data_IF_184483121148
#
_entry.id   IF_184483121148
#
_cell.length_a   1.000
_cell.length_b   1.000
_cell.length_c   1.000
_cell.angle_alpha   90.00
_cell.angle_beta   90.00
_cell.angle_gamma   90.00
#
_symmetry.space_group_name_H-M   'P 1'
#
loop_
_entity.id
_entity.type
_entity.pdbx_description
1 polymer ?
#
# COMPACT_ATOMS: atom_id res chain seq x y z
N UNK A 1 -11.76 19.19 -1.77
CA UNK A 1 -10.74 19.30 -0.61
C UNK A 1 -9.68 18.20 -0.27
N UNK A 2 -8.54 18.01 -0.17
CA UNK A 2 -7.34 16.98 -0.29
C UNK A 2 -7.45 17.01 1.26
N UNK A 3 -8.51 16.78 2.48
CA UNK A 3 -8.47 17.27 3.79
C UNK A 3 -8.86 15.54 4.42
N UNK A 4 -8.88 14.20 3.98
CA UNK A 4 -9.07 13.41 4.81
C UNK A 4 -7.94 12.22 4.81
N UNK A 5 -6.88 11.88 3.68
CA UNK A 5 -6.07 11.25 3.98
C UNK A 5 -4.76 11.00 3.97
N UNK A 6 -4.36 12.59 4.55
CA UNK A 6 -3.19 12.56 4.63
C UNK A 6 -2.35 13.00 5.81
N UNK A 7 -3.12 12.81 6.99
CA UNK A 7 -2.87 12.54 8.26
C UNK A 7 -1.81 11.43 8.45
N UNK A 8 -1.04 10.90 8.10
CA UNK A 8 -0.05 9.81 8.33
C UNK A 8 -0.14 9.74 9.90
N UNK A 9 0.19 9.26 10.38
CA UNK A 9 0.72 9.09 11.74
C UNK A 9 2.08 9.72 11.81
N UNK A 10 2.76 10.99 12.21
CA UNK A 10 4.02 11.24 12.38
C UNK A 10 4.53 10.36 12.88
N UNK A 11 4.38 9.11 13.66
CA UNK A 11 4.95 8.23 14.49
C UNK A 11 5.75 7.28 13.81
N UNK A 12 5.48 7.01 11.91
CA UNK A 12 5.61 6.31 10.89
C UNK A 12 7.13 6.47 10.63
N UNK A 13 7.53 7.87 10.52
CA UNK A 13 8.44 8.82 10.21
C UNK A 13 10.51 7.83 10.48
N UNK A 14 9.90 7.27 11.90
CA UNK A 14 10.75 7.40 12.64
C UNK A 14 11.83 5.83 12.40
N UNK A 15 10.60 4.33 11.60
CA UNK A 15 11.03 3.38 11.61
C UNK A 15 11.62 2.89 10.32
N UNK A 16 11.78 3.98 9.23
CA UNK A 16 12.32 3.50 7.68
C UNK A 16 12.29 4.56 6.86
N UNK A 17 13.51 4.74 5.92
CA UNK A 17 13.52 5.35 5.06
C UNK A 17 12.53 5.49 4.20
N UNK A 18 12.08 4.59 3.63
CA UNK A 18 10.71 4.37 2.96
C UNK A 18 9.56 4.94 3.91
N UNK A 19 9.35 4.84 4.76
CA UNK A 19 7.72 5.74 5.66
C UNK A 19 8.30 6.87 5.64
N UNK A 20 9.53 7.45 6.23
CA UNK A 20 10.16 8.93 6.32
C UNK A 20 9.76 9.38 4.86
N UNK A 21 10.66 8.99 3.51
CA UNK A 21 9.97 9.44 2.37
C UNK A 21 8.22 9.91 1.89
N UNK A 22 7.65 8.59 2.38
CA UNK A 22 6.46 8.82 2.07
C UNK A 22 5.04 9.88 3.17
N UNK A 23 5.70 9.90 4.51
CA UNK A 23 5.72 11.25 4.95
C UNK A 23 6.02 12.45 4.45
N UNK A 24 6.84 12.72 4.23
CA UNK A 24 8.05 14.07 3.36
C UNK A 24 6.74 14.07 2.09
N UNK A 25 6.70 13.31 1.18
CA UNK A 25 5.36 13.17 -0.19
C UNK A 25 4.47 13.79 0.24
N UNK A 26 3.40 12.79 1.37
CA UNK A 26 2.26 13.28 1.68
C UNK A 26 1.98 15.12 2.06
N UNK A 27 3.33 15.43 3.10
CA UNK A 27 2.95 16.29 3.67
C UNK A 27 3.12 17.41 2.66
N UNK A 28 4.61 17.53 1.53
CA UNK A 28 5.06 18.56 0.90
C UNK A 28 3.83 18.58 -0.21
N UNK A 29 3.11 17.57 -0.62
CA UNK A 29 2.14 17.65 -1.21
C UNK A 29 0.53 18.53 -0.86
N UNK A 30 0.66 18.41 0.16
CA UNK A 30 -0.64 19.19 1.00
C UNK A 30 -0.28 20.71 1.05
N UNK A 31 1.36 20.96 1.56
CA UNK A 31 1.18 22.62 1.80
C UNK A 31 2.05 23.05 0.30
N UNK A 32 2.00 22.21 -0.67
CA UNK A 32 1.66 22.71 -2.39
C UNK A 32 0.48 23.30 -2.78
N UNK A 33 -0.42 21.97 -2.56
CA UNK A 33 -1.87 22.31 -3.02
C UNK A 33 -2.51 23.32 -1.72
N UNK A 34 -2.00 24.03 -1.01
CA UNK A 34 -2.78 24.94 -0.26
C UNK A 34 -1.74 26.48 -0.46
N UNK A 35 -0.73 26.15 -0.91
CA UNK A 35 0.22 27.77 -1.63
C UNK A 35 -0.48 27.55 -3.30
N UNK A 36 -0.98 26.99 -3.66
CA UNK A 36 -1.57 26.81 -5.29
C UNK A 36 -3.18 27.60 -4.58
N UNK A 37 -3.93 27.03 -4.18
CA UNK A 37 -5.14 27.14 -3.66
C UNK A 37 -4.96 29.04 -3.30
N UNK A 38 -3.92 29.18 -2.84
CA UNK A 38 -3.97 31.15 -2.33
C UNK A 38 -3.08 31.79 -3.46
N UNK A 39 -2.36 31.18 -4.48
CA UNK A 39 -1.67 31.64 -5.62
C UNK A 39 -3.24 31.86 -6.58
N UNK A 40 -3.66 31.17 -7.09
CA UNK A 40 -5.34 31.02 -7.71
C UNK A 40 -6.41 32.08 -6.86
N UNK A 41 -6.57 31.84 -5.95
CA UNK A 41 -7.16 32.98 -5.53
C UNK A 41 -7.12 34.34 -5.34
N UNK A 42 -5.47 34.66 -5.75
CA UNK A 42 -4.84 36.19 -5.59
C UNK A 42 -4.77 36.73 -7.42
N UNK A 43 -5.97 37.85 -7.18
CA UNK A 43 -5.40 38.13 -9.13
C UNK A 43 -4.20 38.70 -8.62
N UNK A 44 -2.92 38.81 -10.41
CA UNK A 44 -2.15 39.50 -9.70
C UNK A 44 -2.63 40.88 -10.95
N UNK A 45 -3.12 41.97 -10.31
CA UNK A 45 -3.62 43.53 -11.10
C UNK A 45 -2.67 43.70 -11.94
N UNK A 46 -1.22 43.65 -11.99
CA UNK A 46 -0.27 43.96 -12.81
C UNK A 46 -0.19 43.52 -14.22
N UNK A 47 -1.23 42.12 -14.21
CA UNK A 47 -0.65 41.49 -15.53
C UNK A 47 -1.91 41.38 -16.05
N UNK A 48 -2.22 40.82 -17.38
CA UNK A 48 -3.42 40.79 -18.09
C UNK A 48 -4.24 39.29 -17.78
N UNK A 49 -5.21 39.38 -17.44
CA UNK A 49 -5.93 37.86 -17.85
C UNK A 49 -5.37 36.65 -17.70
N UNK A 50 -5.22 36.79 -19.49
CA UNK A 50 -4.80 36.20 -19.91
C UNK A 50 -3.10 35.34 -18.89
N UNK A 51 -2.55 36.41 -18.97
CA UNK A 51 -0.88 36.00 -18.88
C UNK A 51 -0.98 35.41 -17.25
N UNK A 52 -2.17 36.04 -16.29
CA UNK A 52 -2.41 35.43 -15.26
C UNK A 52 -2.79 33.95 -14.95
N UNK A 53 -3.44 33.75 -15.52
CA UNK A 53 -3.98 31.91 -16.30
C UNK A 53 -2.65 31.22 -16.88
N UNK A 54 -1.90 31.50 -17.58
CA UNK A 54 -0.36 31.24 -18.09
C UNK A 54 -0.08 31.02 -17.10
N UNK A 55 0.04 31.77 -15.86
CA UNK A 55 1.17 31.49 -14.53
C UNK A 55 0.63 30.25 -13.38
N UNK A 56 -0.70 30.30 -13.57
CA UNK A 56 -1.19 29.63 -13.03
C UNK A 56 -1.34 28.09 -13.65
N UNK A 57 -1.13 28.09 -14.85
CA UNK A 57 -1.13 26.57 -15.75
C UNK A 57 0.25 25.87 -15.48
N UNK A 58 1.31 26.83 -15.52
CA UNK A 58 2.68 26.93 -15.35
C UNK A 58 2.60 25.96 -13.77
N UNK A 59 1.88 26.79 -13.06
CA UNK A 59 2.17 26.24 -11.61
C UNK A 59 1.69 24.63 -11.62
N UNK A 60 0.58 24.81 -12.05
CA UNK A 60 0.24 23.03 -12.11
C UNK A 60 0.62 22.21 -12.86
N UNK A 61 1.51 22.82 -13.75
CA UNK A 61 2.22 21.28 -14.27
C UNK A 61 3.44 20.90 -13.73
N UNK A 62 3.84 22.30 -12.88
CA UNK A 62 5.03 21.78 -11.86
C UNK A 62 4.56 20.77 -10.76
N UNK A 63 3.66 21.68 -10.17
CA UNK A 63 3.17 20.65 -9.21
C UNK A 63 2.40 19.10 -9.56
N UNK A 64 1.95 19.05 -10.91
CA UNK A 64 1.10 17.75 -11.11
C UNK A 64 2.65 16.64 -11.53
N UNK A 65 3.81 17.60 -11.79
CA UNK A 65 5.09 16.64 -12.01
C UNK A 65 5.56 16.39 -10.74
N UNK A 66 5.83 17.09 -9.94
CA UNK A 66 6.16 16.90 -8.51
C UNK A 66 5.58 15.94 -8.08
N UNK A 67 4.22 16.02 -7.86
CA UNK A 67 3.33 15.19 -7.31
C UNK A 67 3.35 13.89 -7.80
N UNK A 68 3.21 13.30 -9.35
CA UNK A 68 3.66 12.29 -10.10
C UNK A 68 4.79 11.53 -9.72
N UNK A 69 6.34 12.46 -9.92
CA UNK A 69 7.50 11.90 -9.19
C UNK A 69 7.45 11.26 -7.81
N UNK A 70 6.67 12.37 -6.69
CA UNK A 70 6.85 12.07 -5.68
C UNK A 70 6.08 10.60 -5.61
N UNK A 71 4.96 10.28 -6.03
CA UNK A 71 4.14 9.14 -5.63
C UNK A 71 4.38 8.30 -5.87
N UNK A 72 4.90 7.68 -7.07
CA UNK A 72 6.27 6.93 -7.78
C UNK A 72 7.21 6.74 -6.84
N UNK A 73 7.91 7.50 -6.68
CA UNK A 73 9.03 7.34 -5.49
C UNK A 73 8.45 6.65 -4.56
N UNK A 74 7.24 7.43 -3.75
CA UNK A 74 7.25 7.05 -2.54
C UNK A 74 6.48 5.17 -2.64
N UNK A 75 6.00 4.79 -3.43
CA UNK A 75 5.50 3.87 -3.78
C UNK A 75 6.37 2.49 -4.04
N UNK A 76 7.34 3.13 -5.43
CA UNK A 76 8.85 2.07 -5.33
C UNK A 76 9.07 1.96 -3.95
N UNK A 77 9.49 2.85 -3.05
CA UNK A 77 10.55 3.06 -2.28
C UNK A 77 9.45 1.72 -0.78
N UNK A 78 7.86 2.09 -0.87
CA UNK A 78 7.44 1.14 -0.11
C UNK A 78 7.50 -0.52 -0.27
N UNK A 79 7.07 -0.68 -1.94
CA UNK A 79 7.37 -2.02 -2.27
C UNK A 79 8.35 -2.73 -2.27
N UNK A 80 9.40 -1.98 -2.16
CA UNK A 80 11.16 -2.78 -1.88
C UNK A 80 11.21 -2.54 -0.86
N UNK A 81 10.56 -1.83 0.36
CA UNK A 81 10.68 -2.23 1.90
C UNK A 81 10.05 -3.24 2.33
N UNK A 82 8.51 -3.26 1.55
CA UNK A 82 7.76 -4.89 2.15
C UNK A 82 8.31 -5.70 1.64
N UNK A 83 8.66 -6.35 0.32
CA UNK A 83 9.23 -7.17 -0.06
C UNK A 83 10.78 -7.46 0.72
N UNK A 84 11.11 -6.42 1.08
CA UNK A 84 12.64 -6.61 2.96
C UNK A 84 12.18 -7.51 3.49
N UNK A 85 10.90 -6.59 4.03
CA UNK A 85 10.15 -6.72 5.74
C UNK A 85 9.81 -8.11 5.44
N UNK A 86 9.11 -8.85 4.58
CA UNK A 86 8.02 -9.92 4.10
C UNK A 86 9.52 -10.82 4.35
N UNK A 87 10.81 -10.83 3.52
CA UNK A 87 11.74 -11.86 3.45
C UNK A 87 12.64 -11.47 5.08
N UNK A 88 12.55 -10.84 5.68
CA UNK A 88 13.03 -11.10 7.42
C UNK A 88 12.16 -11.64 7.89
N UNK A 89 10.56 -11.02 7.95
CA UNK A 89 9.86 -12.51 8.78
C UNK A 89 9.49 -13.78 8.20
N UNK A 90 10.14 -13.83 6.80
CA UNK A 90 9.87 -15.80 6.50
C UNK A 90 11.12 -15.94 7.16
N UNK A 91 12.17 -15.29 7.04
CA UNK A 91 13.79 -15.82 7.42
C UNK A 91 13.86 -16.22 8.92
N UNK A 92 12.67 -15.00 9.72
CA UNK A 92 12.62 -15.21 11.15
C UNK A 92 11.66 -16.15 11.71
N UNK A 93 10.67 -17.19 11.32
CA UNK A 93 10.13 -18.15 10.93
C UNK A 93 10.29 -19.71 10.81
N UNK A 94 11.18 -19.36 9.59
CA UNK A 94 12.07 -20.71 8.70
C UNK A 94 11.51 -21.99 9.45
N UNK A 95 10.10 -21.95 8.83
CA UNK A 95 9.70 -23.38 8.13
C UNK A 95 10.66 -24.58 7.17
N UNK A 96 11.09 -25.22 7.53
CA UNK A 96 12.08 -26.26 6.63
C UNK A 96 11.31 -27.61 6.82
N UNK A 97 10.48 -28.24 5.78
CA UNK A 97 9.88 -29.37 6.05
C UNK A 97 10.89 -30.64 6.63
N UNK A 98 10.52 -31.16 7.36
CA UNK A 98 11.57 -32.85 7.80
C UNK A 98 11.45 -33.37 6.98
N UNK A 99 12.67 -34.80 7.09
CA UNK A 99 12.00 -36.25 6.45
C UNK A 99 10.99 -36.75 6.31
N UNK A 100 10.33 -36.54 7.55
CA UNK A 100 8.66 -36.90 7.86
C UNK A 100 7.50 -35.78 7.36
N UNK A 101 7.64 -34.96 6.46
CA UNK A 101 6.98 -34.21 5.88
C UNK A 101 5.04 -34.86 5.39
N UNK A 102 5.88 -35.75 4.24
CA UNK A 102 4.79 -37.04 3.76
C UNK A 102 4.19 -37.49 4.38
N UNK A 103 4.57 -37.84 5.75
CA UNK A 103 3.98 -38.82 6.72
C UNK A 103 3.04 -37.92 7.01
N UNK A 104 3.33 -37.06 7.87
CA UNK A 104 2.49 -35.81 8.56
C UNK A 104 1.32 -35.59 7.78
N UNK A 105 1.91 -34.89 6.30
CA UNK A 105 0.13 -34.64 5.16
C UNK A 105 -0.43 -36.13 5.36
N UNK A 106 -0.13 -37.00 5.18
CA UNK A 106 -0.79 -38.53 5.23
C UNK A 106 -1.32 -38.32 6.34
N UNK A 107 -1.12 -38.19 7.51
CA UNK A 107 -2.16 -38.30 8.86
C UNK A 107 -3.10 -36.98 8.83
N UNK A 108 -2.51 -35.79 8.89
CA UNK A 108 -3.61 -35.00 8.52
C UNK A 108 -4.72 -35.37 7.37
N UNK A 109 -4.14 -35.66 6.46
CA UNK A 109 -5.07 -36.27 4.99
C UNK A 109 -6.28 -37.10 5.48
N UNK A 110 -5.78 -38.07 6.25
CA UNK A 110 -6.65 -39.43 6.65
C UNK A 110 -7.32 -38.68 8.16
N UNK A 111 -7.01 -37.58 8.83
CA UNK A 111 -8.16 -37.11 9.59
C UNK A 111 -9.55 -36.92 9.12
N UNK A 112 -10.72 -36.76 10.05
CA UNK A 112 -11.91 -36.08 9.86
C UNK A 112 -11.54 -34.46 9.47
N UNK A 113 -12.38 -33.86 9.25
CA UNK A 113 -12.44 -32.34 8.71
C UNK A 113 -12.06 -31.61 10.27
N UNK A 114 -13.31 -31.89 11.20
CA UNK A 114 -12.88 -31.49 12.52
C UNK A 114 -11.63 -31.84 13.41
N UNK A 115 -11.55 -33.47 13.62
CA UNK A 115 -9.71 -33.60 13.87
C UNK A 115 -8.57 -32.67 13.45
N UNK A 116 -8.73 -32.41 12.16
CA UNK A 116 -7.69 -31.68 11.29
C UNK A 116 -7.56 -30.51 11.48
N UNK A 117 -8.69 -29.87 11.42
CA UNK A 117 -8.84 -28.24 12.24
C UNK A 117 -8.37 -28.28 13.41
N UNK A 118 -9.04 -28.63 14.54
CA UNK A 118 -8.59 -29.13 15.84
C UNK A 118 -6.85 -29.19 15.95
N UNK A 119 -6.08 -29.86 15.20
CA UNK A 119 -5.11 -30.40 15.24
C UNK A 119 -4.21 -29.25 14.47
N UNK A 120 -4.26 -29.14 13.66
CA UNK A 120 -3.83 -27.66 12.58
C UNK A 120 -4.15 -26.11 14.02
N UNK A 121 -4.80 -26.02 14.34
CA UNK A 121 -4.98 -24.96 15.76
C UNK A 121 -4.12 -24.86 16.86
N UNK A 122 -4.25 -26.69 16.97
CA UNK A 122 -2.92 -26.70 18.05
C UNK A 122 -1.41 -26.37 17.82
N UNK A 123 -0.85 -27.03 16.29
CA UNK A 123 0.40 -27.00 16.10
C UNK A 123 0.08 -25.36 15.83
N UNK A 124 -0.51 -24.75 15.28
CA UNK A 124 -0.39 -23.07 15.24
C UNK A 124 -0.41 -22.76 17.11
N UNK A 125 -0.48 -22.98 17.60
CA UNK A 125 -0.44 -22.90 19.31
C UNK A 125 0.76 -22.95 19.77
N UNK A 126 0.87 -24.33 19.78
CA UNK A 126 1.93 -24.64 20.35
C UNK A 126 3.24 -24.26 19.60
N UNK A 127 3.56 -23.83 18.28
CA UNK A 127 4.20 -23.72 17.76
C UNK A 127 5.27 -24.68 16.98
N UNK A 128 4.41 -26.09 16.36
CA UNK A 128 5.05 -27.06 16.20
C UNK A 128 5.57 -26.94 14.73
N UNK A 129 6.75 -26.59 14.49
CA UNK A 129 7.39 -25.97 13.39
C UNK A 129 7.50 -27.10 12.69
N UNK A 130 7.90 -28.50 12.34
CA UNK A 130 7.17 -29.81 11.67
C UNK A 130 6.19 -29.86 11.43
N UNK A 131 5.00 -30.08 12.02
CA UNK A 131 3.45 -30.09 11.27
C UNK A 131 3.63 -28.65 10.71
N UNK A 132 4.03 -27.85 11.01
CA UNK A 132 3.87 -26.44 10.16
C UNK A 132 4.50 -26.12 8.76
N UNK A 133 5.68 -26.52 8.61
CA UNK A 133 6.42 -26.91 7.63
C UNK A 133 5.92 -27.82 6.53
N UNK A 134 5.34 -29.00 8.06
CA UNK A 134 5.00 -29.99 6.55
C UNK A 134 3.66 -29.18 5.81
N UNK A 135 2.62 -28.82 5.92
CA UNK A 135 1.27 -28.03 5.71
C UNK A 135 1.70 -26.48 4.52
N UNK A 136 2.41 -25.73 5.45
CA UNK A 136 1.92 -24.25 4.99
C UNK A 136 2.31 -24.50 3.67
N UNK A 137 3.40 -25.22 2.71
CA UNK A 137 3.87 -24.90 1.47
C UNK A 137 3.57 -26.00 0.77
N UNK A 138 2.73 -26.75 1.19
CA UNK A 138 1.86 -28.01 0.11
C UNK A 138 0.46 -28.11 -0.69
N UNK A 139 0.65 -29.03 -1.66
CA UNK A 139 -0.92 -28.43 -2.15
C UNK A 139 -1.75 -29.14 -1.05
N UNK A 140 -3.09 -28.78 -1.83
CA UNK A 140 -4.14 -29.08 -0.48
C UNK A 140 -4.63 -30.52 -0.93
N UNK A 141 -4.66 -30.76 -1.84
CA UNK A 141 -4.41 -32.20 -1.92
C UNK A 141 -3.68 -33.51 -1.15
N UNK A 142 -2.36 -32.74 -0.75
CA UNK A 142 -1.70 -33.21 0.18
C UNK A 142 -1.94 -33.77 1.47
N UNK A 143 -2.31 -32.83 1.97
CA UNK A 143 -3.24 -32.83 3.41
C UNK A 143 -4.55 -32.77 3.99
N UNK A 144 -5.54 -32.16 2.72
CA UNK A 144 -7.05 -31.47 3.53
C UNK A 144 -7.39 -30.56 3.73
N UNK A 145 -6.46 -29.55 4.24
CA UNK A 145 -6.61 -28.42 5.23
C UNK A 145 -7.40 -27.36 4.02
N UNK A 146 -8.70 -26.73 4.54
CA UNK A 146 -8.65 -25.91 3.66
C UNK A 146 -7.71 -24.60 3.52
N UNK A 147 -7.56 -23.62 2.37
CA UNK A 147 -6.72 -23.04 1.96
C UNK A 147 -6.14 -21.16 2.74
N UNK A 148 -7.62 -21.05 2.97
CA UNK A 148 -8.05 -19.73 3.68
C UNK A 148 -7.87 -19.41 5.22
N UNK A 149 -7.86 -21.07 5.67
CA UNK A 149 -7.98 -21.21 6.78
C UNK A 149 -6.35 -21.39 7.27
N UNK A 150 -5.81 -22.28 6.39
CA UNK A 150 -4.60 -22.36 6.64
C UNK A 150 -3.40 -20.91 6.31
N UNK A 151 -4.03 -20.43 5.82
CA UNK A 151 -3.42 -19.26 5.46
C UNK A 151 -3.77 -18.11 6.76
N UNK A 152 -4.82 -18.06 6.90
CA UNK A 152 -5.19 -17.07 8.60
C UNK A 152 -4.39 -17.60 9.54
N UNK A 153 -4.41 -18.71 10.15
CA UNK A 153 -3.31 -19.25 10.65
C UNK A 153 -2.44 -19.69 10.90
N UNK A 154 -1.65 -19.36 9.07
CA UNK A 154 -0.15 -18.70 9.20
C UNK A 154 -0.01 -17.74 8.97
N UNK A 155 -0.57 -16.49 9.03
CA UNK A 155 -0.58 -15.49 9.16
C UNK A 155 -0.65 -14.58 10.60
N UNK A 156 -1.19 -15.53 11.56
CA UNK A 156 -1.56 -15.50 13.27
C UNK A 156 -0.15 -15.81 13.61
N UNK A 157 0.34 -16.57 13.09
CA UNK A 157 1.95 -17.59 13.67
C UNK A 157 2.61 -16.44 13.10
N UNK A 158 3.10 -16.01 12.15
CA UNK A 158 3.82 -15.18 11.72
C UNK A 158 3.92 -13.54 12.67
N UNK A 159 2.45 -13.51 12.86
CA UNK A 159 2.83 -12.30 13.97
C UNK A 159 3.28 -12.67 15.41
N UNK A 160 3.05 -13.88 15.68
CA UNK A 160 3.72 -14.12 17.06
C UNK A 160 5.11 -14.79 17.25
N UNK A 161 5.20 -15.56 16.27
CA UNK A 161 6.89 -15.98 15.99
C UNK A 161 7.97 -15.16 15.55
N UNK A 162 7.49 -13.73 14.92
CA UNK A 162 8.35 -12.82 14.14
C UNK A 162 7.48 -11.50 14.75
N UNK A 163 7.31 -10.95 15.76
CA UNK A 163 6.82 -9.85 16.54
C UNK A 163 7.22 -8.82 15.86
N UNK A 164 8.39 -8.58 16.32
CA UNK A 164 9.05 -7.40 15.99
C UNK A 164 9.09 -6.93 14.26
N UNK A 165 9.80 -7.91 13.74
CA UNK A 165 9.56 -7.64 12.67
C UNK A 165 8.18 -7.01 11.82
N UNK A 166 7.70 -8.58 11.83
CA UNK A 166 5.75 -8.65 11.62
C UNK A 166 5.16 -6.88 12.10
N UNK A 167 5.44 -6.41 12.98
CA UNK A 167 5.42 -5.06 13.38
C UNK A 167 5.65 -4.21 12.18
N UNK A 168 6.98 -3.78 12.49
CA UNK A 168 7.44 -3.08 11.22
C UNK A 168 6.91 -3.36 9.71
N UNK A 169 6.78 -4.81 9.01
CA UNK A 169 5.77 -4.81 7.84
C UNK A 169 4.53 -4.72 7.75
N UNK A 170 3.35 -4.59 8.47
CA UNK A 170 2.34 -3.74 9.14
C UNK A 170 2.56 -2.74 8.86
N UNK A 171 3.41 -1.59 9.62
CA UNK A 171 3.34 -0.48 9.27
C UNK A 171 3.64 0.20 7.40
N UNK A 172 4.38 -0.73 7.29
CA UNK A 172 4.84 -0.19 5.91
C UNK A 172 3.51 -0.88 5.12
N UNK A 173 2.56 -1.89 5.32
CA UNK A 173 1.71 -2.43 4.26
C UNK A 173 0.20 -0.94 4.92
N UNK A 174 0.16 -0.76 5.67
CA UNK A 174 -0.56 0.20 6.37
C UNK A 174 -0.11 1.49 5.75
N UNK A 175 0.78 2.08 5.77
CA UNK A 175 1.12 3.36 4.92
C UNK A 175 1.23 3.27 3.12
N UNK A 176 2.03 1.99 3.12
CA UNK A 176 1.04 1.47 1.11
C UNK A 176 -0.33 2.14 1.02
N UNK A 177 -0.77 1.04 1.93
CA UNK A 177 -2.71 1.16 1.81
C UNK A 177 -3.21 3.14 1.69
N UNK A 178 -2.63 3.94 2.59
CA UNK A 178 -2.35 5.40 3.01
C UNK A 178 -2.40 5.69 1.70
N UNK A 179 -1.04 5.73 0.83
CA UNK A 179 -0.65 5.98 -0.25
C UNK A 179 -1.53 5.87 -1.54
N UNK A 180 -2.21 4.35 -1.64
CA UNK A 180 -2.55 4.10 -2.72
C UNK A 180 -4.57 4.42 -2.60
N UNK A 181 -5.06 4.98 -1.08
CA UNK A 181 -6.04 5.26 -1.12
C UNK A 181 -6.15 7.12 -1.69
N UNK A 182 -4.99 7.61 -1.06
CA UNK A 182 -5.07 9.24 -1.45
C UNK A 182 -4.74 9.36 -3.02
N UNK A 183 -4.27 8.61 -4.15
CA UNK A 183 -4.19 8.45 -5.00
C UNK A 183 -4.91 9.24 -6.11
N UNK A 184 -6.34 8.74 -5.97
CA UNK A 184 -7.40 9.19 -6.65
C UNK A 184 -7.62 10.74 -6.29
N UNK A 185 -7.53 10.91 -4.68
CA UNK A 185 -8.02 12.59 -4.65
C UNK A 185 -5.98 13.46 -4.89
N UNK A 186 -5.49 12.50 -4.81
CA UNK A 186 -4.33 13.77 -5.95
C UNK A 186 -4.63 13.95 -7.32
N UNK A 187 -5.11 12.88 -7.98
CA UNK A 187 -5.35 12.94 -9.41
C UNK A 187 -6.56 13.72 -9.25
N UNK A 188 -7.89 13.95 -8.87
CA UNK A 188 -8.76 14.83 -8.70
C UNK A 188 -8.31 16.27 -8.38
N UNK A 189 -7.73 16.50 -7.21
CA UNK A 189 -6.84 17.80 -6.99
C UNK A 189 -6.05 18.28 -8.55
N UNK A 190 -5.24 16.95 -8.91
CA UNK A 190 -4.43 17.49 -10.28
C UNK A 190 -5.16 18.63 -11.40
N UNK A 191 -6.36 17.30 -11.60
CA UNK A 191 -7.63 18.13 -13.01
C UNK A 191 -8.12 19.12 -12.22
N UNK A 192 -8.64 19.93 -10.85
CA UNK A 192 -9.50 20.83 -10.88
C UNK A 192 -8.46 21.79 -10.81
N UNK A 193 -7.03 21.72 -10.89
CA UNK A 193 -6.14 23.07 -10.82
C UNK A 193 -6.29 23.74 -12.40
N UNK A 194 -6.22 22.37 -13.40
CA UNK A 194 -6.61 23.05 -14.59
C UNK A 194 -7.91 23.59 -15.40
N UNK A 195 -9.03 23.95 -14.48
CA UNK A 195 -10.52 24.18 -14.37
C UNK A 195 -10.14 25.65 -14.87
N UNK A 196 -10.44 25.90 -15.97
CA UNK A 196 -11.01 27.14 -16.26
C UNK A 196 -10.03 27.60 -17.06
N UNK A 197 -8.78 26.96 -17.13
CA UNK A 197 -7.46 27.20 -18.41
C UNK A 197 -7.55 26.54 -20.09
N UNK A 198 -6.74 27.07 -20.74
CA UNK A 198 -6.73 25.94 -21.90
C UNK A 198 -6.66 24.64 -21.95
N UNK A 199 -5.65 24.53 -20.98
CA UNK A 199 -5.04 22.53 -20.74
C UNK A 199 -6.05 21.65 -20.42
N UNK A 200 -7.07 22.33 -19.58
CA UNK A 200 -8.29 21.58 -19.26
C UNK A 200 -8.77 20.28 -19.84
N UNK A 201 -9.02 20.53 -20.56
CA UNK A 201 -9.83 19.21 -21.67
C UNK A 201 -8.39 18.07 -21.75
N UNK A 202 -7.03 18.72 -22.28
CA UNK A 202 -6.12 17.84 -22.58
C UNK A 202 -5.87 17.32 -21.23
N UNK A 203 -6.15 17.74 -20.22
CA UNK A 203 -5.51 17.41 -18.76
C UNK A 203 -6.59 15.98 -18.14
N UNK A 204 -7.79 16.39 -18.85
CA UNK A 204 -8.78 15.25 -18.06
C UNK A 204 -9.05 13.91 -19.27
N UNK A 205 -8.40 14.07 -20.25
CA UNK A 205 -8.53 12.74 -21.26
C UNK A 205 -7.40 12.45 -20.26
N UNK A 206 -5.70 13.35 -20.28
CA UNK A 206 -4.49 12.12 -19.68
C UNK A 206 -4.72 11.76 -18.42
N UNK A 207 -5.47 11.94 -16.98
CA UNK A 207 -5.96 11.82 -16.07
C UNK A 207 -7.06 10.65 -16.13
N UNK A 208 -8.01 10.84 -16.88
CA UNK A 208 -8.78 9.60 -16.94
C UNK A 208 -8.17 8.47 -17.74
N UNK A 209 -7.71 8.31 -18.33
CA UNK A 209 -6.62 6.90 -18.93
C UNK A 209 -6.02 6.81 -17.87
N UNK A 210 -5.12 7.80 -16.94
CA UNK A 210 -4.52 6.90 -15.54
C UNK A 210 -5.27 6.62 -14.70
N UNK A 211 -6.41 7.28 -14.72
CA UNK A 211 -6.94 6.45 -13.49
C UNK A 211 -7.84 4.92 -13.98
N UNK A 212 -7.86 5.51 -14.98
CA UNK A 212 -8.61 3.78 -15.39
C UNK A 212 -7.45 2.66 -16.13
N UNK A 213 -6.60 3.34 -15.58
CA UNK A 213 -5.36 2.14 -15.68
C UNK A 213 -4.96 1.77 -14.13
N UNK A 214 -5.68 1.95 -13.47
CA UNK A 214 -5.69 1.41 -11.94
C UNK A 214 -7.24 1.14 -11.68
N UNK A 215 -8.15 0.83 -12.30
CA UNK A 215 -9.25 0.82 -11.98
C UNK A 215 -10.17 1.85 -11.48
N UNK A 216 -9.47 2.27 -11.08
CA UNK A 216 -10.45 3.59 -10.93
C UNK A 216 -11.49 4.91 -11.79
N UNK A 217 -12.29 4.98 -11.55
CA UNK A 217 -13.19 5.72 -12.36
C UNK A 217 -13.52 6.91 -11.79
N UNK A 218 -13.52 8.64 -12.69
CA UNK A 218 -13.30 9.72 -12.09
C UNK A 218 -15.14 9.99 -12.33
N UNK A 219 -15.59 10.42 -11.10
CA UNK A 219 -16.78 10.69 -11.34
C UNK A 219 -16.91 12.17 -11.62
N UNK A 220 -17.70 12.50 -12.85
CA UNK A 220 -17.88 14.08 -13.09
C UNK A 220 -18.83 14.68 -12.38
N UNK A 221 -18.50 14.83 -11.26
CA UNK A 221 -18.90 15.99 -9.94
C UNK A 221 -18.71 17.55 -10.55
#
# INVERSE_FOLDING_TARGET
MLNYYLDIDSHLAGESPALGATVAFMKGTKEKAEGFNIRRATVNELITSGANLFEIEKLADKLNDEAGRGYENAHKGLTAAITEKEAAVNARVALTPSAYAAEIRNVFRGMSPGDRTAKLAAAFKDGDKEVLAALVNAPVITHGCDSDQLAAHYEAYKRSAAYAEYRVLDEHKKAMRYLEASFPGIMKWKLDNYKGTGGYSKKLTEQTAVMASYGITLDDD
#
